data_IF_621613157649
#
_entry.id   IF_621613157649
#
_cell.length_a   1.000
_cell.length_b   1.000
_cell.length_c   1.000
_cell.angle_alpha   90.00
_cell.angle_beta   90.00
_cell.angle_gamma   90.00
#
_symmetry.space_group_name_H-M   'P 1'
#
loop_
_entity.id
_entity.type
_entity.pdbx_description
1 polymer ?
#
# COMPACT_ATOMS: atom_id res chain seq x y z
N UNK A 1 24.33 -16.73 -7.90
CA UNK A 1 22.89 -16.10 -8.11
C UNK A 1 22.39 -16.39 -6.46
N UNK A 2 22.26 -15.20 -6.31
CA UNK A 2 21.66 -14.85 -4.59
C UNK A 2 20.35 -15.02 -4.68
N UNK A 3 19.95 -16.23 -3.77
CA UNK A 3 17.72 -16.48 -3.71
C UNK A 3 17.75 -15.36 -2.27
N UNK A 4 17.05 -14.00 -2.57
CA UNK A 4 16.78 -13.40 -1.47
C UNK A 4 15.76 -13.71 -0.81
N UNK A 5 16.08 -15.00 0.37
CA UNK A 5 15.17 -16.24 0.80
C UNK A 5 14.28 -15.48 2.01
N UNK A 6 14.99 -13.87 2.05
CA UNK A 6 14.55 -12.87 3.85
C UNK A 6 13.30 -13.29 3.71
N UNK A 7 12.49 -13.44 2.39
CA UNK A 7 11.15 -13.29 2.31
C UNK A 7 10.18 -14.13 1.85
N UNK A 8 11.03 -15.33 1.80
CA UNK A 8 10.05 -16.46 1.48
C UNK A 8 8.54 -17.02 2.34
N UNK A 9 7.80 -16.90 1.62
CA UNK A 9 6.64 -17.23 2.44
C UNK A 9 6.15 -18.41 3.10
N UNK A 10 6.83 -19.03 3.08
CA UNK A 10 7.53 -20.15 3.78
C UNK A 10 7.52 -19.86 5.22
N UNK A 11 8.14 -18.92 5.50
CA UNK A 11 8.90 -18.16 6.89
C UNK A 11 7.77 -17.25 7.66
N UNK A 12 6.72 -17.28 6.82
CA UNK A 12 5.64 -16.03 7.01
C UNK A 12 5.16 -17.01 8.52
N UNK A 13 5.21 -15.71 9.33
CA UNK A 13 5.06 -16.52 11.01
C UNK A 13 3.34 -15.94 10.68
N UNK A 14 2.46 -16.38 11.38
CA UNK A 14 0.78 -16.02 11.52
C UNK A 14 0.99 -15.19 12.80
N UNK A 15 0.23 -13.73 12.66
CA UNK A 15 0.29 -13.15 13.79
C UNK A 15 -1.00 -13.31 14.43
N UNK A 16 -2.12 -14.34 14.02
CA UNK A 16 -3.66 -14.89 14.12
C UNK A 16 -3.47 -15.17 15.68
N UNK A 17 -4.84 -14.91 16.21
CA UNK A 17 -5.09 -15.74 17.24
C UNK A 17 -6.48 -16.31 16.93
N UNK A 18 -6.12 -17.84 17.18
CA UNK A 18 -7.15 -18.41 17.41
C UNK A 18 -8.11 -18.44 18.86
N UNK A 19 -7.53 -18.25 19.78
CA UNK A 19 -8.27 -17.74 20.85
C UNK A 19 -9.11 -16.78 20.27
N UNK A 20 -9.10 -15.34 20.02
CA UNK A 20 -10.04 -14.88 19.39
C UNK A 20 -11.05 -14.84 18.29
N UNK A 21 -10.44 -16.29 17.40
CA UNK A 21 -11.74 -16.42 16.58
C UNK A 21 -12.07 -17.39 16.62
N UNK A 22 -12.12 -18.08 17.97
CA UNK A 22 -12.81 -19.11 18.58
C UNK A 22 -14.17 -18.79 19.63
N UNK A 23 -13.72 -17.33 19.97
CA UNK A 23 -14.84 -16.77 20.59
C UNK A 23 -15.83 -16.04 20.07
N UNK A 24 -15.63 -16.14 18.51
CA UNK A 24 -16.38 -15.57 17.92
C UNK A 24 -18.18 -16.31 17.84
N UNK A 25 -19.00 -16.06 18.01
CA UNK A 25 -20.79 -16.66 17.89
C UNK A 25 -20.54 -17.69 16.63
N UNK A 26 -20.31 -16.50 15.43
CA UNK A 26 -19.97 -17.14 14.21
C UNK A 26 -18.84 -17.06 13.55
N UNK A 27 -17.72 -17.99 13.04
CA UNK A 27 -16.64 -17.72 12.50
C UNK A 27 -17.43 -18.09 11.08
N UNK A 28 -16.69 -16.49 10.32
CA UNK A 28 -17.24 -16.79 9.15
C UNK A 28 -16.37 -17.80 8.17
N UNK A 29 -16.69 -18.77 7.30
CA UNK A 29 -16.16 -19.44 6.35
C UNK A 29 -15.83 -18.54 5.05
N UNK A 30 -14.37 -18.54 4.77
CA UNK A 30 -14.43 -17.33 3.48
C UNK A 30 -15.27 -17.74 2.28
N UNK A 31 -15.72 -19.36 2.06
CA UNK A 31 -16.83 -19.03 1.14
C UNK A 31 -18.20 -18.39 1.61
N UNK A 32 -18.51 -18.31 2.49
CA UNK A 32 -19.53 -17.30 3.15
C UNK A 32 -19.57 -15.79 3.18
N UNK A 33 -18.17 -15.73 3.13
CA UNK A 33 -17.63 -13.89 2.63
C UNK A 33 -18.04 -13.30 0.97
N UNK A 34 -18.93 -12.67 1.16
CA UNK A 34 -19.37 -11.24 -0.07
C UNK A 34 -18.60 -10.62 -0.27
N UNK A 35 -17.94 -9.76 0.95
CA UNK A 35 -17.29 -8.60 0.58
C UNK A 35 -16.34 -8.28 1.82
N UNK A 36 -15.03 -7.84 1.58
CA UNK A 36 -14.20 -7.70 2.46
C UNK A 36 -13.65 -6.25 2.45
N UNK A 37 -13.59 -5.50 3.33
CA UNK A 37 -13.13 -4.17 3.61
C UNK A 37 -11.88 -4.15 4.53
N UNK A 38 -11.05 -3.59 3.78
CA UNK A 38 -9.31 -3.67 4.90
C UNK A 38 -9.11 -1.93 4.60
N UNK A 39 -9.32 -1.20 5.88
CA UNK A 39 -9.00 0.45 6.29
C UNK A 39 -7.38 0.18 6.50
N UNK A 40 -6.84 0.85 5.96
CA UNK A 40 -5.94 1.59 6.41
C UNK A 40 -5.41 2.16 7.47
N UNK A 41 -4.32 1.35 8.09
CA UNK A 41 -4.21 1.70 9.74
C UNK A 41 -5.02 0.88 10.71
N UNK A 42 -6.51 0.18 9.86
CA UNK A 42 -6.95 -0.49 11.29
C UNK A 42 -6.60 -2.17 11.19
N UNK A 43 -6.00 -2.64 12.31
CA UNK A 43 -6.17 -3.86 12.33
C UNK A 43 -7.11 -5.04 12.48
N UNK A 44 -8.36 -4.49 11.79
CA UNK A 44 -9.76 -5.28 12.01
C UNK A 44 -9.80 -5.86 10.84
N UNK A 45 -10.77 -7.01 10.85
CA UNK A 45 -11.58 -7.48 8.97
C UNK A 45 -12.53 -6.89 9.37
N UNK A 46 -12.92 -6.39 7.92
CA UNK A 46 -14.30 -5.90 8.15
C UNK A 46 -14.73 -6.87 6.82
N UNK A 47 -16.12 -7.42 7.09
CA UNK A 47 -16.60 -8.20 5.86
C UNK A 47 -18.13 -8.31 5.91
N UNK A 48 -18.70 -8.63 4.93
CA UNK A 48 -19.91 -9.15 4.38
C UNK A 48 -20.42 -10.16 4.13
N UNK A 49 -21.39 -11.44 4.66
CA UNK A 49 -21.97 -12.56 4.49
C UNK A 49 -22.96 -12.35 2.99
N UNK A 50 -23.40 -10.96 3.19
CA UNK A 50 -24.57 -10.66 1.80
C UNK A 50 -24.33 -9.53 1.65
N UNK A 51 -24.76 -8.88 -0.27
CA UNK A 51 -25.07 -7.71 0.03
C UNK A 51 -25.64 -6.82 0.32
N UNK A 52 -26.79 -7.10 1.51
CA UNK A 52 -27.62 -6.66 2.26
C UNK A 52 -27.52 -6.54 3.67
N UNK A 53 -26.47 -7.33 3.74
CA UNK A 53 -26.32 -7.14 5.14
C UNK A 53 -25.12 -5.99 5.52
N UNK A 54 -25.30 -5.71 6.85
CA UNK A 54 -24.58 -4.35 7.84
C UNK A 54 -23.02 -5.06 8.13
N UNK A 55 -21.94 -4.24 7.76
CA UNK A 55 -20.91 -4.74 7.96
C UNK A 55 -20.51 -4.96 9.19
N UNK A 56 -19.80 -6.44 9.35
CA UNK A 56 -18.90 -7.01 10.63
C UNK A 56 -17.20 -6.84 10.95
N UNK A 57 -17.00 -6.60 12.30
CA UNK A 57 -15.72 -6.00 12.34
C UNK A 57 -15.21 -7.70 12.91
N UNK A 58 -14.13 -7.78 12.95
CA UNK A 58 -13.47 -9.28 13.68
C UNK A 58 -12.17 -8.76 13.56
N UNK A 59 -11.75 -8.88 14.81
CA UNK A 59 -10.73 -9.00 15.74
C UNK A 59 -9.82 -9.93 15.85
N UNK A 60 -8.56 -9.89 14.81
CA UNK A 60 -8.40 -11.91 14.43
C UNK A 60 -6.77 -11.75 15.17
N UNK A 61 -5.79 -10.64 15.40
CA UNK A 61 -4.41 -10.52 15.46
C UNK A 61 -4.00 -11.05 17.44
N UNK A 62 -3.00 -11.37 17.57
CA UNK A 62 -2.57 -11.09 18.77
C UNK A 62 -2.30 -10.06 19.07
N UNK A 63 -2.60 -9.74 20.76
CA UNK A 63 -1.97 -8.58 21.02
C UNK A 63 -0.61 -8.34 21.17
N UNK A 64 0.46 -9.62 20.97
CA UNK A 64 1.82 -9.59 20.90
C UNK A 64 2.09 -9.49 19.19
N UNK A 65 1.41 -8.98 18.10
CA UNK A 65 1.76 -9.32 17.28
C UNK A 65 2.09 -7.69 16.49
N UNK A 66 3.20 -7.62 16.32
CA UNK A 66 4.11 -6.26 15.86
C UNK A 66 3.27 -6.23 14.68
N UNK A 67 2.72 -5.21 13.81
CA UNK A 67 2.20 -5.31 12.61
C UNK A 67 3.67 -4.36 12.19
N UNK A 68 4.78 -4.80 11.05
CA UNK A 68 5.33 -4.14 10.63
C UNK A 68 4.82 -3.05 9.70
N UNK A 69 4.92 -1.62 9.89
CA UNK A 69 4.21 -0.87 9.15
C UNK A 69 5.56 -1.14 7.62
N UNK A 70 4.73 -1.02 6.45
CA UNK A 70 5.41 -0.83 5.38
C UNK A 70 6.23 0.24 5.26
N UNK A 71 7.29 0.64 4.52
CA UNK A 71 8.22 1.46 4.48
C UNK A 71 7.29 2.47 3.77
N UNK A 72 7.36 3.95 3.71
CA UNK A 72 6.78 5.16 3.69
C UNK A 72 7.49 5.06 2.43
N UNK A 73 6.74 5.39 1.13
CA UNK A 73 7.53 5.20 -0.39
C UNK A 73 8.15 6.94 -0.13
N UNK A 74 9.56 6.80 0.04
CA UNK A 74 10.14 8.38 0.17
C UNK A 74 8.98 9.42 -0.65
N UNK A 75 8.61 10.49 0.28
CA UNK A 75 7.83 11.54 -0.34
C UNK A 75 8.52 12.27 -1.36
N UNK A 76 9.35 12.14 -1.73
CA UNK A 76 10.62 12.36 -3.03
C UNK A 76 10.19 11.80 -4.36
N UNK A 77 8.62 12.62 -4.57
CA UNK A 77 7.87 12.69 -5.92
C UNK A 77 9.04 14.08 -7.22
N UNK A 78 8.88 13.70 -8.18
CA UNK A 78 9.79 14.84 -8.89
C UNK A 78 11.22 13.70 -9.78
N UNK A 79 11.38 14.87 -10.61
CA UNK A 79 12.59 14.34 -11.26
C UNK A 79 13.99 15.00 -11.60
N UNK A 80 15.07 14.59 -10.94
CA UNK A 80 16.50 15.46 -10.62
C UNK A 80 16.74 16.95 -11.52
N UNK A 81 17.19 17.57 -10.71
CA UNK A 81 17.40 18.87 -11.01
C UNK A 81 17.92 18.70 -12.34
N UNK A 82 18.81 17.92 -12.79
CA UNK A 82 19.94 17.92 -13.71
C UNK A 82 19.13 17.46 -15.37
N UNK A 83 18.43 16.65 -14.74
CA UNK A 83 17.41 15.95 -15.78
C UNK A 83 16.55 17.34 -16.30
N UNK A 84 15.85 17.87 -15.70
CA UNK A 84 14.98 19.25 -16.26
C UNK A 84 15.85 20.07 -17.53
N UNK A 85 17.39 20.13 -17.09
CA UNK A 85 17.43 21.53 -17.60
C UNK A 85 18.34 20.46 -18.93
N UNK A 86 18.55 19.70 -19.26
CA UNK A 86 18.66 18.68 -20.53
C UNK A 86 17.32 18.68 -20.96
N UNK A 87 15.88 18.38 -20.12
CA UNK A 87 15.16 18.69 -21.23
C UNK A 87 14.69 19.69 -21.80
N UNK A 88 14.65 20.92 -20.86
CA UNK A 88 14.87 22.19 -21.05
C UNK A 88 15.62 22.27 -22.53
N UNK A 89 16.92 22.40 -22.16
CA UNK A 89 17.78 23.02 -22.90
C UNK A 89 17.07 22.08 -24.40
N UNK A 90 16.81 20.74 -24.72
CA UNK A 90 16.69 20.20 -25.71
C UNK A 90 15.32 19.99 -26.51
N UNK A 91 14.67 20.07 -25.63
CA UNK A 91 13.12 19.87 -25.62
C UNK A 91 12.32 21.26 -26.37
N UNK A 92 12.59 21.76 -25.30
CA UNK A 92 11.91 23.11 -25.47
C UNK A 92 12.11 23.97 -26.46
N UNK A 93 13.38 24.68 -27.29
CA UNK A 93 13.83 24.37 -28.33
C UNK A 93 13.27 24.33 -29.41
N UNK A 94 12.89 22.56 -29.39
CA UNK A 94 11.83 22.25 -30.59
C UNK A 94 10.43 21.96 -30.52
N UNK A 95 10.16 22.67 -29.57
CA UNK A 95 8.48 22.90 -29.18
C UNK A 95 8.18 24.09 -29.31
N UNK A 96 6.55 24.17 -29.80
CA UNK A 96 6.11 25.87 -29.48
C UNK A 96 5.76 26.24 -27.56
N UNK A 97 6.45 27.61 -27.77
CA UNK A 97 6.41 28.11 -26.55
C UNK A 97 5.12 27.85 -25.82
N UNK A 98 3.43 28.05 -26.79
CA UNK A 98 2.07 26.73 -25.62
C UNK A 98 2.89 26.08 -24.47
N UNK A 99 3.69 25.71 -24.47
CA UNK A 99 3.76 23.90 -24.33
C UNK A 99 5.34 23.87 -22.97
N UNK A 100 5.61 25.29 -23.12
CA UNK A 100 7.00 25.04 -21.97
C UNK A 100 6.55 25.07 -20.99
N UNK A 101 5.84 25.95 -20.46
CA UNK A 101 4.73 25.90 -19.01
C UNK A 101 4.82 24.51 -18.43
N UNK A 102 4.45 23.45 -19.04
CA UNK A 102 4.40 22.41 -18.48
C UNK A 102 5.66 21.90 -17.86
N UNK A 103 6.93 22.29 -18.82
CA UNK A 103 8.24 21.30 -18.48
C UNK A 103 9.09 22.25 -17.29
N UNK A 104 8.54 23.95 -17.31
CA UNK A 104 9.25 24.66 -16.59
C UNK A 104 8.69 23.90 -15.00
N UNK A 105 7.26 24.15 -14.73
CA UNK A 105 6.62 24.28 -13.94
C UNK A 105 6.52 22.62 -12.89
N UNK A 106 7.51 21.59 -13.67
CA UNK A 106 7.41 19.97 -13.16
C UNK A 106 8.07 20.31 -11.79
N UNK A 107 7.89 19.37 -10.72
CA UNK A 107 8.00 19.83 -9.35
C UNK A 107 9.41 18.52 -9.44
N UNK A 108 10.96 19.62 -9.01
CA UNK A 108 11.72 18.85 -8.98
C UNK A 108 12.12 18.48 -7.60
N UNK A 109 12.74 16.60 -7.76
CA UNK A 109 12.72 15.90 -6.23
C UNK A 109 14.68 16.22 -6.01
N UNK A 110 14.65 17.26 -4.47
CA UNK A 110 16.31 17.07 -4.13
C UNK A 110 16.72 15.68 -4.42
N UNK A 111 17.49 15.26 -4.57
CA UNK A 111 18.49 13.89 -4.44
C UNK A 111 19.37 14.39 -3.38
N UNK A 112 19.42 14.57 -2.08
CA UNK A 112 20.49 14.49 -1.59
C UNK A 112 20.72 12.71 -1.13
#
# INVERSE_FOLDING_TARGET
>A
MGTNTAFAFRHWKSGMSQYLLNKLERRPYLDKIVCVRFTRGSQKLEYKNDFSDDIKEVEFLRSTFEVQEEPQKPIRRGFPPQKKQEIIKTLLSLMPGTRHAFWNNLPESICI
#
